data_IF_276536742161
#
_entry.id   IF_276536742161
#
_cell.length_a   1.000
_cell.length_b   1.000
_cell.length_c   1.000
_cell.angle_alpha   90.00
_cell.angle_beta   90.00
_cell.angle_gamma   90.00
#
_symmetry.space_group_name_H-M   'P 1'
#
loop_
_entity.id
_entity.type
_entity.pdbx_description
1 polymer ?
#
# COMPACT_ATOMS: atom_id res chain seq x y z
N UNK A 1 29.60 20.63 -25.01
CA UNK A 1 29.54 20.22 -23.54
C UNK A 1 28.02 19.95 -23.22
N UNK A 2 26.93 18.77 -23.81
CA UNK A 2 26.14 17.85 -23.57
C UNK A 2 25.69 16.82 -23.09
N UNK A 3 25.60 16.42 -22.16
CA UNK A 3 25.86 14.80 -21.43
C UNK A 3 24.10 14.47 -21.82
N UNK A 4 23.72 14.14 -22.78
CA UNK A 4 22.42 13.39 -23.20
C UNK A 4 21.93 12.24 -22.23
N UNK A 5 21.75 12.71 -21.14
CA UNK A 5 21.15 11.71 -20.29
C UNK A 5 20.23 10.38 -20.78
N UNK A 6 20.36 10.01 -21.73
CA UNK A 6 19.61 8.89 -22.61
C UNK A 6 19.45 8.43 -21.34
N UNK A 7 17.67 7.88 -20.57
CA UNK A 7 17.15 7.08 -20.21
C UNK A 7 17.10 6.67 -21.04
N UNK A 8 17.69 4.63 -20.91
CA UNK A 8 16.84 4.02 -21.98
C UNK A 8 15.48 3.75 -22.05
N UNK A 9 14.54 4.37 -22.87
CA UNK A 9 13.42 3.72 -23.07
C UNK A 9 13.42 2.46 -23.43
N UNK A 10 13.48 1.29 -22.77
CA UNK A 10 13.30 0.06 -23.31
C UNK A 10 11.47 -0.12 -23.86
N UNK A 11 11.90 -0.25 -25.17
CA UNK A 11 10.38 -0.44 -25.78
C UNK A 11 9.59 -1.21 -24.99
N UNK A 12 8.21 -1.12 -25.29
CA UNK A 12 6.90 -1.84 -24.35
C UNK A 12 7.33 -3.23 -24.39
N UNK A 13 7.56 -3.63 -25.79
CA UNK A 13 7.89 -5.14 -25.74
C UNK A 13 9.19 -5.68 -25.34
N UNK A 14 10.36 -4.50 -24.89
CA UNK A 14 11.15 -5.27 -24.41
C UNK A 14 11.14 -5.42 -22.55
N UNK A 15 10.59 -4.44 -22.36
CA UNK A 15 10.10 -4.61 -20.80
C UNK A 15 9.07 -5.87 -20.40
N UNK A 16 8.00 -6.32 -21.72
CA UNK A 16 7.31 -7.50 -21.05
C UNK A 16 7.48 -8.47 -21.32
N UNK A 17 9.04 -8.71 -22.38
CA UNK A 17 10.17 -9.88 -22.39
C UNK A 17 10.75 -9.74 -20.79
N UNK A 18 11.43 -8.81 -20.47
CA UNK A 18 11.89 -9.06 -19.42
C UNK A 18 11.31 -9.35 -17.84
N UNK A 19 9.84 -8.56 -17.83
CA UNK A 19 9.00 -9.23 -17.16
C UNK A 19 8.73 -10.82 -17.02
N UNK A 20 9.63 -11.73 -18.23
CA UNK A 20 8.90 -13.52 -18.09
C UNK A 20 10.44 -13.68 -17.89
N UNK A 21 11.54 -13.20 -17.75
CA UNK A 21 12.54 -13.72 -16.84
C UNK A 21 12.83 -13.32 -15.67
N UNK A 22 12.23 -12.12 -15.08
CA UNK A 22 12.33 -12.22 -13.61
C UNK A 22 11.06 -11.24 -13.28
N UNK A 23 10.60 -11.39 -12.63
CA UNK A 23 9.94 -10.23 -11.26
C UNK A 23 10.64 -9.62 -11.05
N UNK A 24 11.11 -10.33 -9.80
CA UNK A 24 12.14 -9.51 -9.42
C UNK A 24 12.83 -8.03 -9.60
N UNK A 25 13.85 -8.98 -10.99
CA UNK A 25 14.55 -7.96 -11.50
C UNK A 25 13.47 -6.67 -11.99
N UNK A 26 12.37 -7.09 -12.59
CA UNK A 26 11.78 -5.89 -13.52
C UNK A 26 10.92 -5.21 -12.50
N UNK A 27 10.66 -5.33 -11.01
CA UNK A 27 10.34 -4.91 -10.25
C UNK A 27 11.32 -3.38 -9.86
N UNK A 28 12.22 -3.95 -9.28
CA UNK A 28 13.63 -3.17 -9.53
C UNK A 28 14.20 -2.20 -10.38
N UNK A 29 14.26 -2.44 -11.53
CA UNK A 29 14.55 -1.60 -12.93
C UNK A 29 12.86 -0.75 -13.43
N UNK A 30 12.01 -1.17 -12.65
CA UNK A 30 10.54 -0.45 -13.20
C UNK A 30 9.75 -0.10 -11.64
N UNK A 31 10.35 0.75 -11.05
CA UNK A 31 9.65 0.77 -9.35
C UNK A 31 8.56 1.74 -9.72
N UNK A 32 8.67 2.91 -10.47
CA UNK A 32 7.40 3.52 -10.79
C UNK A 32 6.14 3.24 -11.20
N UNK A 33 6.13 1.71 -12.02
CA UNK A 33 5.34 0.96 -11.90
C UNK A 33 4.35 0.37 -10.91
N UNK A 34 5.41 0.29 -9.86
CA UNK A 34 4.87 -0.07 -8.30
C UNK A 34 4.71 1.39 -7.39
N UNK A 35 3.32 1.54 -7.74
CA UNK A 35 3.41 2.88 -7.08
C UNK A 35 2.02 2.93 -5.83
N UNK A 36 1.52 1.47 -5.84
CA UNK A 36 0.23 1.49 -5.25
C UNK A 36 0.12 -0.33 -4.57
N UNK A 37 -0.35 -0.16 -3.18
CA UNK A 37 -0.57 -1.49 -2.58
C UNK A 37 -1.56 -2.13 -2.10
N UNK A 38 -2.73 -3.15 -2.59
CA UNK A 38 -3.56 -2.97 -1.59
C UNK A 38 -3.44 -5.04 -0.79
N UNK A 39 -3.97 -4.40 0.31
CA UNK A 39 -3.99 -5.50 1.50
C UNK A 39 -4.84 -6.50 1.64
N UNK A 40 -5.18 -7.30 1.34
CA UNK A 40 -6.89 -8.09 0.98
C UNK A 40 -6.32 -9.20 2.48
N UNK A 41 -7.23 -9.79 3.16
CA UNK A 41 -7.68 -10.90 4.11
C UNK A 41 -6.37 -10.98 4.63
N UNK A 42 -5.79 -12.68 4.56
CA UNK A 42 -5.42 -13.02 5.84
C UNK A 42 -3.75 -12.89 5.72
N UNK A 43 -3.65 -12.85 3.87
CA UNK A 43 -2.29 -13.19 3.60
C UNK A 43 -1.42 -11.54 3.65
N UNK A 44 -2.13 -10.38 4.11
CA UNK A 44 -1.21 -9.40 4.31
C UNK A 44 -0.04 -8.92 5.05
N UNK A 45 0.41 -9.70 6.15
CA UNK A 45 1.46 -9.66 6.80
C UNK A 45 2.74 -10.54 5.86
N UNK A 46 2.35 -12.18 5.41
CA UNK A 46 3.12 -12.09 4.23
C UNK A 46 3.55 -11.43 2.97
N UNK A 47 3.10 -10.60 2.76
CA UNK A 47 3.09 -9.61 1.87
C UNK A 47 3.90 -8.48 2.55
N UNK A 48 3.79 -8.21 3.60
CA UNK A 48 4.56 -6.73 4.25
C UNK A 48 5.51 -7.25 4.62
N UNK A 49 6.26 -8.63 4.96
CA UNK A 49 7.30 -9.12 4.97
C UNK A 49 8.29 -9.19 3.90
N UNK A 50 7.62 -8.95 2.98
CA UNK A 50 8.74 -8.97 1.32
C UNK A 50 9.05 -7.30 1.53
N UNK A 51 8.87 -6.51 2.26
CA UNK A 51 8.85 -4.97 1.96
C UNK A 51 9.65 -5.04 3.62
N UNK A 52 10.45 -6.05 4.31
CA UNK A 52 10.76 -5.17 5.56
C UNK A 52 11.56 -6.64 5.82
N UNK A 53 12.45 -6.82 6.62
CA UNK A 53 13.47 -7.71 6.73
C UNK A 53 14.15 -8.58 5.74
N UNK A 54 15.05 -7.88 5.21
CA UNK A 54 15.50 -8.06 3.80
C UNK A 54 14.88 -8.99 2.63
N UNK A 55 13.58 -8.78 2.63
CA UNK A 55 12.59 -8.76 1.94
C UNK A 55 12.76 -8.50 0.63
N UNK A 56 12.31 -9.29 -0.67
CA UNK A 56 13.32 -8.66 -1.98
C UNK A 56 12.41 -7.13 -2.68
N UNK A 57 11.24 -7.02 -1.97
CA UNK A 57 10.40 -5.61 -2.47
C UNK A 57 10.88 -4.55 -1.44
N UNK A 58 12.30 -5.15 -0.72
CA UNK A 58 12.53 -3.70 -0.03
C UNK A 58 13.00 -2.67 -0.38
N UNK A 59 13.72 -2.24 -1.38
CA UNK A 59 14.15 -1.00 -2.62
C UNK A 59 12.52 -0.38 -3.35
N UNK A 60 11.47 -1.15 -3.10
CA UNK A 60 9.89 -0.35 -3.60
C UNK A 60 9.50 -0.05 -2.52
N UNK A 61 9.65 -0.08 -1.57
CA UNK A 61 8.54 0.39 -0.06
C UNK A 61 8.69 2.06 -0.31
N UNK A 62 9.69 2.96 -1.04
CA UNK A 62 9.94 4.41 -1.03
C UNK A 62 9.06 4.59 -2.28
N UNK A 63 8.91 3.42 -2.90
CA UNK A 63 7.82 4.16 -4.59
C UNK A 63 6.35 3.76 -3.96
N UNK A 64 6.12 3.21 -2.93
CA UNK A 64 4.61 3.01 -2.64
C UNK A 64 3.87 4.02 -2.03
N UNK A 65 2.87 4.88 -3.40
CA UNK A 65 2.37 6.64 -2.58
C UNK A 65 0.94 5.83 -2.69
N UNK A 66 0.03 4.95 -2.84
CA UNK A 66 -1.13 4.54 -2.47
C UNK A 66 -1.24 3.06 -1.47
N UNK A 67 -2.44 3.17 -0.91
CA UNK A 67 -2.36 2.18 -0.09
C UNK A 67 -3.97 1.31 0.00
N UNK A 68 -4.22 0.67 -0.74
CA UNK A 68 -5.99 -0.15 -0.16
C UNK A 68 -5.82 -0.75 0.96
N UNK A 69 -6.61 -1.12 2.04
CA UNK A 69 -6.73 -1.97 3.05
C UNK A 69 -8.53 -2.25 3.22
N UNK A 70 -8.51 -3.52 3.48
CA UNK A 70 -9.72 -3.95 4.13
C UNK A 70 -9.98 -4.16 5.38
N UNK A 71 -11.18 -3.76 5.93
CA UNK A 71 -10.52 -4.27 8.08
C UNK A 71 -12.62 -5.02 7.98
N UNK A 72 -11.98 -5.68 8.48
CA UNK A 72 -13.21 -6.78 8.94
C UNK A 72 -13.58 -6.70 10.11
N UNK A 73 -12.44 -6.26 11.39
CA UNK A 73 -12.39 -6.26 12.95
C UNK A 73 -11.48 -4.86 13.55
N UNK A 74 -11.30 -5.22 14.21
CA UNK A 74 -10.70 -3.81 15.26
C UNK A 74 -8.82 -4.54 15.24
N UNK A 75 -8.85 -5.92 14.86
CA UNK A 75 -7.29 -6.42 14.87
C UNK A 75 -7.09 -6.37 13.51
N UNK A 76 -7.62 -5.80 12.17
CA UNK A 76 -7.10 -5.72 11.17
C UNK A 76 -6.73 -4.30 10.45
N UNK A 77 -7.65 -3.40 12.06
CA UNK A 77 -7.14 -1.94 12.11
C UNK A 77 -5.71 -1.57 12.42
N UNK A 78 -5.15 -2.49 14.08
CA UNK A 78 -4.03 -2.71 14.38
C UNK A 78 -3.08 -2.82 13.19
N UNK A 79 -3.00 -4.15 12.12
CA UNK A 79 -2.53 -4.41 11.36
C UNK A 79 -2.53 -3.33 9.88
N UNK A 80 -3.76 -2.59 9.81
CA UNK A 80 -3.29 -1.26 8.73
C UNK A 80 -2.22 -0.32 9.25
N UNK A 81 -2.42 0.17 10.50
CA UNK A 81 -1.34 1.08 11.39
C UNK A 81 0.11 0.56 10.77
N UNK A 82 -0.16 -0.43 11.63
CA UNK A 82 1.77 -0.89 11.18
C UNK A 82 2.41 -1.28 9.72
N UNK A 83 1.24 -1.69 9.04
CA UNK A 83 1.15 -1.73 7.55
C UNK A 83 1.80 -0.31 6.93
N UNK A 84 0.89 0.46 7.55
CA UNK A 84 1.26 2.19 7.15
C UNK A 84 2.58 2.66 7.24
N UNK A 85 3.40 2.28 8.74
CA UNK A 85 4.20 2.30 9.01
C UNK A 85 5.69 2.09 8.01
N UNK A 86 5.66 1.11 7.24
CA UNK A 86 6.45 0.41 5.97
C UNK A 86 6.65 1.59 4.85
N UNK A 87 5.53 1.97 4.79
CA UNK A 87 5.89 2.91 3.58
C UNK A 87 5.61 4.64 3.90
N UNK A 88 7.23 4.75 3.61
CA UNK A 88 6.88 6.40 4.61
C UNK A 88 6.71 7.57 3.11
N UNK A 89 6.59 7.04 2.25
CA UNK A 89 5.52 8.08 0.73
C UNK A 89 4.54 8.06 0.44
N UNK A 90 3.62 7.06 1.62
CA UNK A 90 2.63 7.03 1.61
C UNK A 90 1.45 8.57 1.66
N UNK A 91 0.83 8.30 0.06
CA UNK A 91 -0.14 9.90 -0.08
C UNK A 91 -1.31 9.44 0.29
N UNK A 92 -1.62 8.26 -0.58
CA UNK A 92 -3.01 8.11 -0.91
C UNK A 92 -3.33 6.99 0.40
N UNK A 93 -4.73 6.85 0.96
CA UNK A 93 -5.12 5.84 2.16
C UNK A 93 -6.34 5.22 1.90
N UNK A 94 -7.15 4.49 1.51
CA UNK A 94 -7.98 3.96 1.10
C UNK A 94 -8.51 2.85 1.95
N UNK A 95 -9.21 3.05 2.89
CA UNK A 95 -9.78 1.57 3.90
C UNK A 95 -11.50 1.31 3.65
N UNK A 96 -11.58 0.31 3.28
CA UNK A 96 -12.45 -0.64 3.12
C UNK A 96 -13.04 -1.17 4.26
N UNK A 97 -14.58 -0.74 4.16
CA UNK A 97 -14.81 -1.60 5.81
C UNK A 97 -15.94 -2.28 5.81
N UNK A 98 -15.77 -3.50 6.19
CA UNK A 98 -16.86 -4.26 6.08
C UNK A 98 -16.95 -4.95 7.48
N UNK A 99 -17.97 -4.48 8.47
CA UNK A 99 -18.08 -4.18 9.78
C UNK A 99 -19.60 -4.07 9.89
N UNK A 100 -20.12 -4.10 10.92
CA UNK A 100 -21.26 -4.15 11.37
C UNK A 100 -21.87 -2.84 12.10
N UNK A 101 -23.05 -2.16 11.44
CA UNK A 101 -23.08 -0.36 11.99
C UNK A 101 -22.72 0.04 13.39
N UNK A 102 -22.93 -1.35 14.20
CA UNK A 102 -22.94 -0.87 15.45
C UNK A 102 -22.04 -0.71 15.80
N UNK A 103 -20.50 -0.95 15.13
CA UNK A 103 -19.34 -0.63 15.91
C UNK A 103 -18.58 0.66 14.83
N UNK A 104 -19.82 0.95 13.83
CA UNK A 104 -18.91 2.24 13.08
C UNK A 104 -18.55 3.64 14.14
N UNK A 105 -18.99 3.92 15.04
CA UNK A 105 -18.26 4.85 15.44
C UNK A 105 -16.94 4.31 16.31
N UNK A 106 -16.91 3.20 16.99
CA UNK A 106 -15.45 3.38 17.53
C UNK A 106 -14.72 2.49 16.12
N UNK A 107 -14.72 2.14 15.11
CA UNK A 107 -14.10 1.89 14.36
C UNK A 107 -13.45 3.03 13.94
N UNK A 108 -14.44 4.60 13.43
CA UNK A 108 -13.89 5.38 12.84
C UNK A 108 -13.43 6.43 13.69
N UNK A 109 -13.82 6.61 15.32
CA UNK A 109 -12.93 7.15 16.32
C UNK A 109 -11.44 5.96 15.96
N UNK A 110 -11.78 5.02 16.80
CA UNK A 110 -9.93 4.45 16.74
C UNK A 110 -9.01 4.36 15.51
N UNK A 111 -9.34 4.68 14.27
CA UNK A 111 -9.06 4.46 13.44
C UNK A 111 -8.28 5.99 12.93
N UNK A 112 -9.39 7.33 12.98
CA UNK A 112 -9.07 8.83 13.26
C UNK A 112 -7.81 9.02 14.11
N UNK A 113 -8.11 8.21 15.94
CA UNK A 113 -6.94 8.67 16.53
C UNK A 113 -5.54 7.64 15.63
N UNK A 114 -5.55 6.35 15.10
CA UNK A 114 -4.22 5.64 15.09
C UNK A 114 -3.64 6.76 13.59
N UNK A 115 -4.36 6.82 12.98
CA UNK A 115 -4.23 7.55 11.46
C UNK A 115 -3.41 9.02 11.84
N UNK A 116 -4.17 9.77 13.05
CA UNK A 116 -3.43 10.92 13.40
C UNK A 116 -1.88 10.73 13.89
N UNK A 117 -1.44 9.69 14.45
CA UNK A 117 -0.87 9.42 14.94
C UNK A 117 0.66 9.09 13.40
N UNK A 118 0.30 8.77 12.46
CA UNK A 118 0.84 8.02 11.11
C UNK A 118 2.10 9.16 11.19
N UNK A 119 3.44 9.30 10.84
CA UNK A 119 4.67 9.79 10.11
C UNK A 119 4.32 11.06 9.07
N UNK A 120 3.50 9.87 8.55
CA UNK A 120 3.58 10.68 7.03
C UNK A 120 1.67 11.08 6.98
N UNK A 121 1.02 11.53 8.05
CA UNK A 121 -0.04 12.28 8.19
C UNK A 121 -0.70 13.01 7.33
N UNK A 122 0.48 14.04 7.59
CA UNK A 122 0.16 15.68 6.95
C UNK A 122 0.71 15.74 4.89
N UNK A 123 0.88 14.49 4.63
CA UNK A 123 2.05 14.20 3.26
C UNK A 123 0.53 13.37 2.68
N UNK A 124 -0.92 13.00 3.28
CA UNK A 124 -1.57 12.61 2.58
C UNK A 124 -2.93 13.07 1.97
N UNK A 125 -2.51 13.12 0.53
CA UNK A 125 -3.58 14.28 -0.65
C UNK A 125 -5.28 13.62 -0.62
N UNK A 126 -5.10 12.06 -0.35
CA UNK A 126 -6.40 11.35 -0.28
C UNK A 126 -6.49 10.73 0.66
N UNK A 127 -7.87 10.87 1.25
CA UNK A 127 -7.96 10.06 2.17
C UNK A 127 -9.81 9.75 2.31
N UNK A 128 -10.07 8.11 2.26
CA UNK A 128 -11.10 7.66 1.79
C UNK A 128 -11.50 6.76 2.60
N UNK A 129 -12.49 6.73 3.57
CA UNK A 129 -13.34 5.77 4.28
C UNK A 129 -14.69 5.26 3.59
N UNK A 130 -14.76 3.81 2.74
CA UNK A 130 -15.59 2.94 2.10
C UNK A 130 -16.38 1.55 3.12
N UNK A 131 -17.39 2.15 4.11
CA UNK A 131 -18.41 1.64 5.06
C UNK A 131 -19.38 0.94 3.46
N UNK A 132 -18.73 -0.42 3.68
CA UNK A 132 -19.91 -1.50 2.59
C UNK A 132 -20.51 -1.89 3.84
N UNK A 133 -20.59 -1.95 4.80
CA UNK A 133 -21.14 -2.55 5.73
C UNK A 133 -21.47 -4.30 5.47
N UNK A 134 -21.77 -4.74 6.70
CA UNK A 134 -22.23 -6.40 6.45
C UNK A 134 -23.78 -6.01 6.87
N UNK A 135 -24.93 -6.14 6.56
CA UNK A 135 -26.04 -6.93 6.61
C UNK A 135 -26.03 -8.26 7.29
N UNK A 136 -26.05 -8.30 8.76
CA UNK A 136 -26.82 -9.75 9.37
C UNK A 136 -27.96 -8.84 9.99
N UNK A 137 -29.26 -9.63 9.75
CA UNK A 137 -30.55 -9.35 10.59
C UNK A 137 -30.47 -9.42 11.66
#
# INVERSE_FOLDING_TARGET
MGLDHETPCCNSGDVAAFAKCSRFWYSVAFPSRFSGIKLHGGNHKRLLKMFTNGGWLVPLKDHIRSMNSTIYNLDTLQDLYSAALIFPNLQSLTVNIFSFWILQRNVYYTLLRNLSTLPFYDNIDHFAFIWFGTDEE
#
